data_IF_488208700124
#
_entry.id   IF_488208700124
#
_cell.length_a   1.000
_cell.length_b   1.000
_cell.length_c   1.000
_cell.angle_alpha   90.00
_cell.angle_beta   90.00
_cell.angle_gamma   90.00
#
_symmetry.space_group_name_H-M   'P 1'
#
loop_
_entity.id
_entity.type
_entity.pdbx_description
1 polymer ?
#
# COMPACT_ATOMS: atom_id res chain seq x y z
N UNK A 1 10.27 11.35 -12.11
CA UNK A 1 9.62 11.97 -12.63
C UNK A 1 9.67 13.86 -12.06
N UNK A 2 9.87 14.57 -12.72
CA UNK A 2 10.23 16.25 -12.58
C UNK A 2 9.04 16.77 -12.29
N UNK A 3 8.40 17.36 -11.21
CA UNK A 3 7.01 18.01 -11.24
C UNK A 3 7.38 19.61 -11.74
N UNK A 4 8.65 20.53 -11.64
CA UNK A 4 9.10 21.24 -11.43
C UNK A 4 9.68 21.63 -12.76
N UNK A 5 9.58 20.84 -14.12
CA UNK A 5 10.05 21.24 -15.29
C UNK A 5 11.44 22.54 -15.52
N UNK A 6 12.19 22.28 -14.25
CA UNK A 6 13.17 23.66 -14.23
C UNK A 6 14.33 22.38 -13.91
N UNK A 7 15.95 22.89 -14.69
CA UNK A 7 16.64 22.12 -14.33
C UNK A 7 17.55 22.23 -12.62
N UNK A 8 16.82 20.91 -11.81
CA UNK A 8 17.41 21.58 -10.82
C UNK A 8 17.90 19.99 -10.79
N UNK A 9 18.98 19.92 -9.95
CA UNK A 9 19.99 18.67 -8.97
C UNK A 9 19.18 17.91 -8.82
N UNK A 10 17.89 17.87 -8.25
CA UNK A 10 16.91 16.86 -7.35
C UNK A 10 15.99 16.46 -8.43
N UNK A 11 15.76 14.97 -8.60
CA UNK A 11 14.57 14.24 -9.38
C UNK A 11 13.44 13.96 -8.05
N UNK A 12 12.30 14.45 -8.85
CA UNK A 12 11.19 14.10 -8.40
C UNK A 12 10.68 15.01 -7.63
N UNK A 13 10.37 14.48 -5.43
CA UNK A 13 10.23 15.29 -4.86
C UNK A 13 11.30 15.35 -3.65
N UNK A 14 12.38 14.85 -4.04
CA UNK A 14 13.97 15.03 -3.44
C UNK A 14 13.88 16.17 -2.21
N UNK A 15 13.21 17.46 -3.39
CA UNK A 15 13.92 18.49 -2.79
C UNK A 15 12.80 19.00 -1.50
N UNK A 16 11.42 18.16 -1.42
CA UNK A 16 10.64 18.33 -0.10
C UNK A 16 10.88 17.18 0.73
N UNK A 17 12.04 16.75 0.92
CA UNK A 17 11.97 15.42 1.82
C UNK A 17 11.79 15.87 3.24
N UNK A 18 12.28 17.38 3.41
CA UNK A 18 11.47 17.85 4.79
C UNK A 18 10.91 18.41 5.46
N UNK A 19 9.58 18.87 4.26
CA UNK A 19 8.38 19.56 3.86
C UNK A 19 7.48 18.44 4.49
N UNK A 20 6.66 18.55 5.59
CA UNK A 20 5.65 17.71 5.73
C UNK A 20 4.20 18.06 5.11
N UNK A 21 3.97 19.30 4.88
CA UNK A 21 2.43 19.33 4.05
C UNK A 21 2.78 18.57 2.63
N UNK A 22 3.42 19.09 2.50
CA UNK A 22 3.94 18.60 0.78
C UNK A 22 3.66 16.84 0.73
N UNK A 23 4.36 16.52 1.85
CA UNK A 23 4.69 14.89 1.68
C UNK A 23 3.32 14.52 2.22
N UNK A 24 2.44 14.49 3.17
CA UNK A 24 1.53 14.34 3.32
C UNK A 24 0.03 14.55 3.01
N UNK A 25 0.38 16.13 2.28
CA UNK A 25 -0.92 15.79 1.19
C UNK A 25 -0.43 14.97 -0.55
N UNK A 26 0.79 14.88 -0.81
CA UNK A 26 0.93 13.73 -1.87
C UNK A 26 0.46 12.32 -1.29
N UNK A 27 0.69 11.60 -0.01
CA UNK A 27 0.56 10.63 0.34
C UNK A 27 -0.76 10.76 0.44
N UNK A 28 -1.25 11.49 0.82
CA UNK A 28 -3.25 11.13 0.58
C UNK A 28 -3.55 10.94 -0.54
N UNK A 29 -3.63 12.16 -1.46
CA UNK A 29 -3.74 11.73 -3.12
C UNK A 29 -3.15 10.03 -3.50
N UNK A 30 -2.68 9.91 -3.43
CA UNK A 30 -2.24 8.60 -3.48
C UNK A 30 -2.93 7.14 -2.78
N UNK A 31 -3.10 7.35 -1.81
CA UNK A 31 -3.83 6.70 -1.12
C UNK A 31 -5.51 6.81 -0.94
N UNK A 32 -5.51 8.01 -1.74
CA UNK A 32 -7.15 7.89 -2.26
C UNK A 32 -7.45 7.84 -3.62
N UNK A 33 -6.39 8.03 -4.75
CA UNK A 33 -6.56 7.21 -6.15
C UNK A 33 -6.25 5.56 -5.47
N UNK A 34 -5.47 5.22 -4.92
CA UNK A 34 -5.12 3.49 -4.73
C UNK A 34 -6.22 2.82 -4.02
N UNK A 35 -7.46 3.84 -3.09
CA UNK A 35 -8.71 2.63 -2.48
C UNK A 35 -9.32 2.48 -3.95
N UNK A 36 -9.42 3.01 -4.97
CA UNK A 36 -10.70 2.48 -5.86
C UNK A 36 -12.29 3.32 -5.89
N UNK A 37 -12.65 3.60 -6.81
CA UNK A 37 -14.18 4.28 -7.17
C UNK A 37 -15.11 3.34 -6.58
N UNK A 38 -15.21 2.09 -6.31
CA UNK A 38 -16.34 0.71 -5.86
C UNK A 38 -16.36 1.36 -4.54
N UNK A 39 -14.84 1.51 -3.80
CA UNK A 39 -14.88 1.60 -2.60
C UNK A 39 -15.55 3.24 -1.60
N UNK A 40 -14.69 4.07 -2.48
CA UNK A 40 -15.45 5.37 -2.32
C UNK A 40 -16.99 5.21 -2.54
N UNK A 41 -17.58 4.80 -3.62
CA UNK A 41 -19.13 4.94 -3.85
C UNK A 41 -19.40 4.36 -2.58
N UNK A 42 -18.71 3.11 -1.48
CA UNK A 42 -19.76 2.45 -0.91
C UNK A 42 -19.57 3.37 0.45
N UNK A 43 -18.31 3.85 0.95
CA UNK A 43 -18.17 5.00 1.99
C UNK A 43 -19.30 6.43 1.95
N UNK A 44 -19.15 6.79 0.83
CA UNK A 44 -20.31 7.90 0.82
C UNK A 44 -21.75 7.53 1.08
N UNK A 45 -21.88 6.63 0.31
CA UNK A 45 -23.15 5.39 0.58
C UNK A 45 -23.39 5.42 2.23
N UNK A 46 -22.74 4.91 2.82
CA UNK A 46 -22.87 4.34 3.86
C UNK A 46 -21.98 4.88 5.37
N UNK A 47 -21.76 6.31 4.32
CA UNK A 47 -20.96 7.68 5.58
C UNK A 47 -19.75 6.25 6.29
N UNK A 48 -19.79 7.00 7.09
CA UNK A 48 -18.76 6.25 8.63
C UNK A 48 -18.82 5.10 9.41
N UNK A 49 -19.99 4.30 8.72
CA UNK A 49 -20.27 3.14 9.40
C UNK A 49 -19.91 1.50 9.16
N UNK A 50 -18.75 1.65 9.51
CA UNK A 50 -17.98 0.07 9.04
C UNK A 50 -19.01 -1.31 8.56
N UNK A 51 -19.68 -0.88 9.23
CA UNK A 51 -20.65 -2.18 10.06
C UNK A 51 -21.13 -2.61 8.51
N UNK A 52 -21.67 -1.35 7.79
CA UNK A 52 -22.36 -1.47 6.97
C UNK A 52 -21.41 -1.80 5.25
N UNK A 53 -20.51 -1.39 5.66
CA UNK A 53 -19.76 -1.80 4.22
C UNK A 53 -19.77 -3.29 3.41
N UNK A 54 -19.96 -2.64 2.12
CA UNK A 54 -19.72 -4.53 1.57
C UNK A 54 -17.94 -4.82 1.76
N UNK A 55 -18.33 -6.60 1.73
CA UNK A 55 -16.82 -7.27 2.03
C UNK A 55 -16.04 -6.65 1.27
N UNK A 56 -15.83 -6.75 0.09
CA UNK A 56 -15.01 -5.65 -0.56
C UNK A 56 -14.54 -4.55 0.17
N UNK A 57 -15.04 -3.97 0.16
CA UNK A 57 -15.07 -2.61 1.16
C UNK A 57 -14.18 -2.25 2.29
N UNK A 58 -14.49 -3.61 3.19
CA UNK A 58 -13.85 -3.62 4.46
C UNK A 58 -12.32 -4.73 3.87
N UNK A 59 -12.40 -5.71 3.18
CA UNK A 59 -10.63 -5.93 2.96
C UNK A 59 -9.99 -5.17 1.99
N UNK A 60 -10.78 -4.33 1.28
CA UNK A 60 -9.76 -3.31 1.05
C UNK A 60 -9.50 -2.03 1.66
N UNK A 61 -10.10 -1.92 2.65
CA UNK A 61 -9.33 -0.61 3.82
C UNK A 61 -8.45 -1.34 4.68
N UNK A 62 -8.72 -2.70 5.40
CA UNK A 62 -8.44 -3.36 6.27
C UNK A 62 -7.09 -3.56 5.77
N UNK A 63 -6.80 -4.30 4.37
CA UNK A 63 -5.60 -4.34 3.85
C UNK A 63 -4.75 -3.23 3.48
N UNK A 64 -5.26 -2.52 2.79
CA UNK A 64 -4.51 -0.98 2.64
C UNK A 64 -3.59 -0.47 3.75
N UNK A 65 -4.36 -0.35 4.93
CA UNK A 65 -3.98 0.01 5.93
C UNK A 65 -2.78 -0.61 6.45
N UNK A 66 -2.97 -2.13 6.75
CA UNK A 66 -1.74 -3.22 6.90
C UNK A 66 -0.53 -3.22 6.19
N UNK A 67 -1.00 -2.69 5.03
CA UNK A 67 0.70 -2.57 3.47
C UNK A 67 1.20 -1.29 4.49
N UNK A 68 0.66 -0.27 4.82
CA UNK A 68 0.83 1.33 4.33
C UNK A 68 1.60 1.22 5.95
N UNK A 69 1.06 0.68 6.96
CA UNK A 69 1.29 0.37 8.45
C UNK A 69 3.11 -0.72 8.65
N UNK A 70 2.47 -1.36 7.86
CA UNK A 70 3.70 -2.28 7.91
C UNK A 70 4.77 -2.24 7.29
N UNK A 71 4.48 -1.29 5.81
CA UNK A 71 5.48 -1.26 4.69
C UNK A 71 6.54 0.13 5.32
N UNK A 72 5.80 1.00 6.02
CA UNK A 72 6.10 1.98 6.73
C UNK A 72 7.26 2.17 7.93
N UNK A 73 6.84 1.29 8.58
CA UNK A 73 7.24 0.53 9.94
C UNK A 73 8.71 -0.34 9.22
N UNK A 74 8.29 -1.13 8.32
CA UNK A 74 9.32 -1.51 7.56
C UNK A 74 10.87 -0.82 7.12
N UNK A 75 10.48 -0.01 6.36
CA UNK A 75 11.22 1.41 5.80
C UNK A 75 12.10 1.94 7.08
N UNK A 76 10.98 2.28 8.34
CA UNK A 76 11.94 2.83 9.44
C UNK A 76 12.58 1.99 10.04
N UNK A 77 12.41 0.65 10.13
CA UNK A 77 13.44 -0.47 10.65
C UNK A 77 14.78 -0.40 9.32
N UNK A 78 14.63 -0.75 8.44
CA UNK A 78 15.35 -1.27 7.55
C UNK A 78 16.60 0.29 7.43
N UNK A 79 16.22 1.61 7.07
CA UNK A 79 16.91 2.66 6.53
C UNK A 79 16.83 3.41 7.95
N UNK A 80 17.03 3.04 8.82
CA UNK A 80 17.00 3.98 10.51
C UNK A 80 18.05 4.89 10.33
N UNK A 81 19.30 3.70 10.15
CA UNK A 81 21.00 4.52 9.85
C UNK A 81 21.35 4.53 8.58
N UNK A 82 20.52 4.02 7.45
CA UNK A 82 20.60 4.13 6.27
C UNK A 82 20.74 5.37 5.72
N UNK A 83 19.24 5.40 4.55
CA UNK A 83 19.41 6.80 4.03
C UNK A 83 18.21 7.70 4.94
N UNK A 84 17.99 7.64 5.48
CA UNK A 84 17.31 8.00 6.74
C UNK A 84 18.19 8.37 7.77
N UNK A 85 19.46 8.29 8.05
CA UNK A 85 20.27 8.06 8.99
C UNK A 85 20.42 10.12 9.44
N UNK A 86 20.51 11.06 8.88
CA UNK A 86 20.70 12.48 8.41
C UNK A 86 19.33 12.86 9.12
N UNK A 87 18.59 12.08 9.05
CA UNK A 87 17.27 12.77 9.47
C UNK A 87 16.79 12.73 10.99
N UNK A 88 15.80 13.84 11.54
CA UNK A 88 15.15 13.79 12.59
C UNK A 88 14.02 12.73 12.52
N UNK A 89 13.90 12.04 14.24
CA UNK A 89 12.49 11.10 14.07
C UNK A 89 11.62 11.13 13.59
N UNK A 90 10.74 12.21 13.33
CA UNK A 90 9.62 12.46 12.72
C UNK A 90 9.54 12.94 11.26
N UNK A 91 11.19 13.19 10.60
CA UNK A 91 11.07 13.14 9.32
C UNK A 91 11.70 11.96 9.05
N UNK A 92 11.94 10.77 9.63
CA UNK A 92 12.19 9.13 9.55
C UNK A 92 10.83 8.66 9.24
N UNK A 93 9.71 8.98 10.27
CA UNK A 93 8.63 8.28 10.18
C UNK A 93 7.63 8.82 9.26
N UNK A 94 8.00 10.33 8.62
CA UNK A 94 7.30 10.74 7.27
C UNK A 94 7.55 10.23 6.23
N UNK A 95 9.35 9.97 5.80
CA UNK A 95 9.54 9.74 4.85
C UNK A 95 9.56 8.02 4.71
N UNK A 96 9.57 7.20 5.86
CA UNK A 96 9.03 5.92 6.21
C UNK A 96 7.99 5.82 5.21
N UNK A 97 7.00 6.87 5.67
CA UNK A 97 5.61 6.30 5.00
C UNK A 97 5.58 6.33 3.73
N UNK A 98 5.87 7.94 3.57
CA UNK A 98 5.83 8.07 2.19
C UNK A 98 6.66 7.05 1.02
N UNK A 99 7.78 6.38 1.43
CA UNK A 99 8.27 5.02 1.08
C UNK A 99 7.24 3.82 0.48
N UNK A 100 6.52 3.89 1.96
CA UNK A 100 5.68 2.50 1.58
C UNK A 100 4.63 2.95 0.91
N UNK A 101 4.02 4.18 0.72
CA UNK A 101 2.81 4.75 0.15
C UNK A 101 3.44 4.79 -1.61
N UNK A 102 4.53 5.38 -1.36
CA UNK A 102 4.59 5.32 -3.70
C UNK A 102 5.00 4.28 -3.77
N UNK A 103 5.95 3.50 -3.13
CA UNK A 103 5.78 1.58 -3.83
C UNK A 103 4.46 1.24 -4.27
N UNK A 104 3.69 1.50 -3.91
CA UNK A 104 2.48 1.15 -4.22
C UNK A 104 1.91 1.82 -5.67
N UNK A 105 2.32 1.84 -6.79
CA UNK A 105 2.01 2.11 -7.85
C UNK A 105 2.11 3.69 -7.97
N UNK A 106 3.11 4.68 -7.53
CA UNK A 106 2.46 6.22 -7.18
C UNK A 106 4.25 6.70 -8.27
N UNK A 107 5.09 5.94 -7.96
CA UNK A 107 6.29 6.20 -8.34
C UNK A 107 7.40 7.70 -8.24
N UNK A 108 6.73 8.41 -6.87
CA UNK A 108 6.95 9.76 -6.65
C UNK A 108 8.30 9.40 -5.42
N UNK A 109 9.22 10.13 -5.49
CA UNK A 109 10.30 9.80 -4.66
C UNK A 109 10.70 10.88 -3.89
N UNK A 110 11.08 10.79 -2.24
CA UNK A 110 11.27 11.77 -1.58
C UNK A 110 12.83 11.60 -0.98
N UNK A 111 13.43 10.28 -0.98
CA UNK A 111 14.88 10.21 -0.83
C UNK A 111 15.24 9.48 -2.06
N UNK A 112 16.76 9.27 -2.20
CA UNK A 112 17.33 8.39 -3.34
C UNK A 112 17.23 6.99 -3.26
N UNK A 113 16.29 6.46 -4.04
CA UNK A 113 16.48 4.97 -4.03
C UNK A 113 17.84 4.04 -4.41
N UNK A 114 18.54 5.04 -4.96
CA UNK A 114 19.83 4.10 -5.04
C UNK A 114 20.75 4.12 -4.14
N UNK A 115 20.40 4.42 -2.77
CA UNK A 115 20.87 4.03 -1.59
C UNK A 115 19.77 3.45 -0.75
N UNK A 116 19.28 3.00 -1.09
CA UNK A 116 18.55 1.93 0.19
C UNK A 116 19.54 0.89 0.20
N UNK A 117 19.15 0.18 1.04
CA UNK A 117 19.71 -0.78 2.05
C UNK A 117 19.00 -2.18 1.26
N UNK A 118 19.88 -3.10 0.85
CA UNK A 118 19.05 -4.71 0.28
C UNK A 118 17.83 -4.92 0.87
N UNK A 119 17.68 -4.86 2.36
CA UNK A 119 16.75 -5.07 2.84
C UNK A 119 15.41 -4.25 2.59
N UNK A 120 15.52 -2.83 2.62
CA UNK A 120 14.66 -1.89 1.93
C UNK A 120 14.21 -1.44 0.36
N UNK A 121 15.50 -2.48 -0.27
CA UNK A 121 15.26 -2.28 -1.78
C UNK A 121 14.47 -3.54 -1.92
N UNK A 122 14.72 -4.88 -0.93
CA UNK A 122 13.74 -6.07 -1.35
C UNK A 122 12.21 -5.55 -0.65
N UNK A 123 12.16 -5.12 0.10
CA UNK A 123 10.73 -4.69 0.64
C UNK A 123 9.81 -3.86 -0.35
N UNK A 124 10.99 -2.89 -0.70
CA UNK A 124 10.17 -2.36 -2.08
C UNK A 124 9.61 -2.89 -3.34
N UNK A 125 10.34 -4.21 -3.25
CA UNK A 125 9.91 -5.11 -4.69
C UNK A 125 9.01 -5.60 -3.71
N UNK A 126 8.29 -6.33 -2.96
CA UNK A 126 7.25 -6.95 -2.95
C UNK A 126 6.26 -6.17 -2.16
N UNK A 127 5.93 -4.68 -2.49
CA UNK A 127 5.40 -4.20 -1.71
C UNK A 127 5.03 -3.11 -3.67
N UNK A 128 5.88 -2.83 -4.27
CA UNK A 128 5.37 -3.12 -5.69
C UNK A 128 4.79 -3.93 -6.49
N UNK A 129 4.97 -5.08 -6.28
CA UNK A 129 4.15 -6.36 -6.64
C UNK A 129 2.29 -6.32 -5.90
N UNK A 130 2.74 -5.85 -4.98
CA UNK A 130 1.42 -5.53 -4.31
C UNK A 130 0.14 -4.16 -4.75
N UNK A 131 0.00 -3.96 -5.78
CA UNK A 131 -0.71 -2.65 -6.19
C UNK A 131 -1.89 -2.35 -5.62
N UNK A 132 -2.60 -1.48 -5.82
CA UNK A 132 -4.03 -1.00 -5.55
C UNK A 132 -4.79 -1.86 -5.44
N UNK A 133 -6.38 -1.35 -5.08
CA UNK A 133 -7.44 -2.04 -5.12
C UNK A 133 -8.08 -2.24 -6.57
N UNK A 134 -9.13 -3.03 -6.87
CA UNK A 134 -9.90 -3.29 -7.71
C UNK A 134 -10.98 -1.76 -8.27
N UNK A 135 -10.66 -1.09 -9.42
CA UNK A 135 -11.37 0.06 -9.57
C UNK A 135 -10.42 1.65 -9.13
N UNK A 136 -9.31 1.07 -8.89
CA UNK A 136 -8.06 1.85 -8.70
C UNK A 136 -7.75 2.86 -9.86
N UNK A 137 -6.64 3.88 -10.29
CA UNK A 137 -5.32 4.34 -10.59
C UNK A 137 -4.21 3.23 -10.37
N UNK A 138 -4.14 2.41 -9.61
CA UNK A 138 -2.68 1.87 -9.18
C UNK A 138 -2.76 0.71 -10.45
N UNK A 139 -1.53 0.30 -10.63
CA UNK A 139 -1.30 -0.94 -11.11
C UNK A 139 -1.31 -2.33 -10.71
N UNK A 140 -0.41 -3.05 -10.70
CA UNK A 140 -0.24 -4.77 -9.78
C UNK A 140 -0.93 -5.23 -9.75
N UNK A 141 -0.52 -6.28 -8.72
CA UNK A 141 -1.72 -7.54 -8.29
C UNK A 141 -2.78 -6.97 -7.19
N UNK A 142 -4.19 -7.02 -7.61
CA UNK A 142 -4.94 -6.32 -6.53
C UNK A 142 -4.86 -6.07 -5.65
N UNK A 143 -4.88 -5.80 -4.60
CA UNK A 143 -4.23 -5.53 -2.83
C UNK A 143 -5.69 -6.77 -2.38
N UNK A 144 -6.57 -7.12 -2.79
CA UNK A 144 -8.00 -7.93 -2.65
C UNK A 144 -7.83 -9.40 -3.11
N UNK A 145 -7.07 -9.60 -4.43
CA UNK A 145 -6.30 -10.85 -4.86
C UNK A 145 -5.40 -11.51 -3.26
N UNK A 146 -4.67 -10.66 -3.10
CA UNK A 146 -3.51 -11.55 -2.21
C UNK A 146 -4.16 -11.10 -0.81
N UNK A 147 -5.27 -10.91 -0.37
CA UNK A 147 -6.09 -10.63 0.91
C UNK A 147 -6.73 -11.82 0.67
N UNK A 148 -7.65 -12.15 -0.17
CA UNK A 148 -8.35 -13.37 -0.33
C UNK A 148 -7.30 -14.38 -0.42
N UNK A 149 -6.21 -14.82 -0.61
CA UNK A 149 -5.19 -15.38 -0.36
C UNK A 149 -4.50 -15.93 0.54
N UNK A 150 -4.43 -14.85 0.91
CA UNK A 150 -3.81 -15.13 2.78
C UNK A 150 -5.11 -14.93 3.76
N UNK A 151 -6.45 -14.66 3.62
CA UNK A 151 -7.04 -15.13 4.40
C UNK A 151 -7.62 -16.74 4.39
N UNK A 152 -7.69 -16.90 2.78
CA UNK A 152 -7.67 -18.74 2.30
C UNK A 152 -6.99 -19.68 3.28
N UNK A 153 -5.33 -19.09 3.39
CA UNK A 153 -4.39 -19.56 3.85
C UNK A 153 -4.32 -19.89 5.33
N UNK A 154 -4.97 -18.92 5.58
CA UNK A 154 -5.01 -18.96 7.52
C UNK A 154 -6.30 -19.70 7.84
N UNK A 155 -7.52 -19.30 7.05
CA UNK A 155 -8.77 -20.28 7.28
C UNK A 155 -8.85 -21.78 7.43
N UNK A 156 -7.53 -22.42 6.10
CA UNK A 156 -7.33 -23.72 6.02
C UNK A 156 -6.21 -24.07 7.37
N UNK A 157 -5.14 -23.18 7.55
CA UNK A 157 -4.54 -23.41 8.81
C UNK A 157 -4.79 -23.51 9.92
N UNK A 158 -5.77 -23.13 10.02
CA UNK A 158 -6.67 -23.12 11.33
C UNK A 158 -7.74 -23.99 11.32
N UNK A 159 -7.68 -25.27 10.37
CA UNK A 159 -8.26 -26.49 10.31
C UNK A 159 -10.13 -26.28 9.60
N UNK A 160 -10.22 -25.07 9.34
CA UNK A 160 -11.78 -24.51 9.26
C UNK A 160 -12.19 -24.53 7.45
N UNK A 161 -12.81 -26.06 6.84
CA UNK A 161 -13.50 -26.10 5.69
C UNK A 161 -13.85 -24.53 4.74
N UNK A 162 -14.54 -23.77 5.69
CA UNK A 162 -15.67 -22.78 5.30
C UNK A 162 -14.85 -21.29 5.70
N UNK A 163 -13.84 -20.45 4.61
CA UNK A 163 -13.45 -19.10 4.77
C UNK A 163 -14.14 -18.22 5.36
N UNK A 164 -14.74 -17.81 6.57
CA UNK A 164 -15.17 -16.60 7.26
C UNK A 164 -14.76 -16.00 6.97
N UNK A 165 -14.90 -14.28 7.11
CA UNK A 165 -14.25 -12.83 7.08
C UNK A 165 -15.58 -12.12 7.06
N UNK A 166 -15.43 -11.34 8.50
CA UNK A 166 -16.58 -10.13 8.59
C UNK A 166 -17.55 -10.60 8.42
N UNK A 167 -17.80 -11.93 9.04
CA UNK A 167 -19.26 -12.45 9.34
C UNK A 167 -20.08 -12.78 7.98
N UNK A 168 -18.81 -13.18 7.03
CA UNK A 168 -19.48 -13.38 5.44
C UNK A 168 -18.76 -14.15 4.99
N UNK A 169 -19.44 -15.46 4.10
CA UNK A 169 -18.12 -16.48 3.32
C UNK A 169 -18.25 -15.99 2.31
N UNK A 170 -16.55 -16.21 1.91
CA UNK A 170 -15.76 -15.93 0.59
C UNK A 170 -15.91 -18.15 0.19
N UNK A 171 -16.55 -17.41 -1.50
CA UNK A 171 -16.69 -18.50 -1.95
C UNK A 171 -15.55 -19.12 -2.51
N UNK A 172 -15.52 -20.46 -2.44
CA UNK A 172 -14.30 -21.29 -2.85
C UNK A 172 -13.58 -20.82 -4.41
N UNK A 173 -14.52 -20.60 -5.10
CA UNK A 173 -14.38 -19.93 -6.77
C UNK A 173 -13.38 -18.84 -6.82
N UNK A 174 -13.67 -18.13 -5.47
CA UNK A 174 -12.87 -16.64 -5.60
C UNK A 174 -11.31 -16.66 -5.07
N UNK A 175 -11.41 -17.96 -4.22
CA UNK A 175 -10.15 -18.21 -4.08
C UNK A 175 -9.19 -19.21 -4.89
N UNK A 176 -9.89 -19.66 -6.03
CA UNK A 176 -9.37 -20.07 -6.87
C UNK A 176 -8.52 -19.44 -7.94
N UNK A 177 -9.57 -18.84 -8.15
CA UNK A 177 -9.51 -17.26 -9.09
C UNK A 177 -8.25 -16.46 -9.27
N UNK A 178 -8.68 -16.12 -7.56
CA UNK A 178 -6.98 -15.32 -6.98
C UNK A 178 -6.14 -15.98 -7.13
N UNK A 179 -5.74 -17.07 -6.49
CA UNK A 179 -4.45 -17.90 -6.75
C UNK A 179 -4.22 -18.14 -7.72
N UNK A 180 -5.25 -18.57 -9.01
CA UNK A 180 -4.22 -18.47 -10.35
C UNK A 180 -3.95 -17.48 -10.71
N UNK A 181 -4.30 -16.18 -10.41
CA UNK A 181 -4.17 -15.52 -11.10
C UNK A 181 -2.80 -14.28 -10.13
N UNK A 182 -2.12 -15.12 -9.02
CA UNK A 182 -1.10 -14.54 -8.58
C UNK A 182 -0.04 -15.62 -9.24
N UNK A 183 -0.55 -16.97 -9.54
CA UNK A 183 0.94 -18.05 -10.50
C UNK A 183 0.78 -17.58 -11.97
N UNK A 184 -0.32 -16.48 -12.59
CA UNK A 184 0.41 -16.36 -13.84
C UNK A 184 0.69 -15.03 -13.92
N UNK A 185 1.02 -14.43 -12.53
CA UNK A 185 1.55 -12.62 -12.97
C UNK A 185 2.70 -12.36 -12.11
#
# INVERSE_FOLDING_TARGET
>A
FDLMGFRQPYSSLTYYTNDYYVNIIIMSLIVIGGIGFIVWNDILKNKFHFSKYLLHTKIVLVATAILLVAGGLGFFIFEYNGELADKTVPQKIVNAMFMSVTTRTAGFNTIDLSNLSDSGTLLSLILMLIGGSPGSTAGGLKTTTIAVVVIAVFAMAKGGDDINTFKRRIVSDVVKQSAVIILIY
#
